data_IF_412488786934
#
_entry.id   IF_412488786934
#
_cell.length_a   1.000
_cell.length_b   1.000
_cell.length_c   1.000
_cell.angle_alpha   90.00
_cell.angle_beta   90.00
_cell.angle_gamma   90.00
#
_symmetry.space_group_name_H-M   'P 1'
#
loop_
_entity.id
_entity.type
_entity.pdbx_description
1 polymer ?
#
# COMPACT_ATOMS: atom_id res chain seq x y z
N UNK A 1 -7.23 22.87 24.32
CA UNK A 1 -6.08 22.58 23.89
C UNK A 1 -5.65 22.30 22.40
N UNK A 2 -7.38 22.26 21.44
CA UNK A 2 -7.05 22.03 20.34
C UNK A 2 -7.09 23.28 19.32
N UNK A 3 -6.88 24.24 19.96
CA UNK A 3 -6.87 26.06 19.04
C UNK A 3 -5.50 26.23 19.00
N UNK A 4 -5.01 25.96 19.82
CA UNK A 4 -3.40 26.85 20.09
C UNK A 4 -2.68 25.66 19.35
N UNK A 5 -2.56 24.65 19.19
CA UNK A 5 -1.86 23.74 18.30
C UNK A 5 -1.90 24.02 16.94
N UNK A 6 -3.13 24.53 16.30
CA UNK A 6 -3.39 24.86 15.05
C UNK A 6 -3.00 26.18 14.52
N UNK A 7 -2.74 26.98 15.27
CA UNK A 7 -1.83 28.17 15.09
C UNK A 7 -0.41 28.18 14.88
N UNK A 8 0.13 27.43 15.60
CA UNK A 8 1.54 27.42 15.94
C UNK A 8 1.85 26.36 14.34
N UNK A 9 1.24 25.27 14.54
CA UNK A 9 1.77 25.10 13.19
C UNK A 9 1.36 25.61 11.36
N UNK A 10 -0.08 26.45 11.89
CA UNK A 10 -0.20 27.68 10.82
C UNK A 10 1.11 28.76 10.79
N UNK A 11 1.56 28.93 12.23
CA UNK A 11 3.01 30.20 12.20
C UNK A 11 4.53 29.53 11.71
N UNK A 12 4.51 27.98 12.18
CA UNK A 12 5.99 27.21 11.41
C UNK A 12 5.24 27.15 10.13
N UNK A 13 4.35 27.11 8.93
CA UNK A 13 4.22 27.13 7.97
C UNK A 13 4.21 28.47 7.19
N UNK A 14 3.44 29.14 8.18
CA UNK A 14 4.30 30.82 7.58
C UNK A 14 5.66 31.54 7.70
N UNK A 15 6.07 30.44 8.39
CA UNK A 15 7.63 30.93 8.66
C UNK A 15 8.14 30.54 7.90
N UNK A 16 8.17 29.44 7.45
CA UNK A 16 8.76 28.47 6.39
C UNK A 16 8.69 28.59 5.22
N UNK A 17 7.64 29.71 4.72
CA UNK A 17 7.28 30.13 3.45
C UNK A 17 7.83 31.70 3.47
N UNK A 18 8.94 31.66 3.57
CA UNK A 18 9.67 32.90 2.75
C UNK A 18 8.98 33.68 1.69
N UNK A 19 8.29 34.65 3.09
CA UNK A 19 7.68 36.10 1.82
C UNK A 19 9.01 36.96 2.16
N UNK A 20 9.88 36.90 1.38
CA UNK A 20 10.53 38.10 1.27
C UNK A 20 9.97 39.62 1.10
N UNK A 21 8.95 39.70 1.45
CA UNK A 21 7.65 41.07 1.07
C UNK A 21 6.59 41.10 2.19
N UNK A 22 6.78 40.85 3.13
CA UNK A 22 6.05 41.42 4.39
C UNK A 22 6.77 42.71 4.70
N UNK A 23 7.48 43.46 3.87
CA UNK A 23 7.47 45.06 3.79
C UNK A 23 5.98 45.66 3.82
N UNK A 24 5.41 46.05 5.05
CA UNK A 24 4.33 46.74 5.26
C UNK A 24 3.93 47.15 4.21
N UNK A 25 3.09 47.13 3.23
CA UNK A 25 2.14 47.72 2.29
C UNK A 25 1.03 48.38 2.46
N UNK A 26 0.84 49.72 2.45
CA UNK A 26 -0.20 50.44 2.62
C UNK A 26 -1.20 50.56 1.57
N UNK A 27 -1.14 49.69 0.81
CA UNK A 27 -2.42 49.33 -0.39
C UNK A 27 -3.49 49.27 0.13
N UNK A 28 -3.98 49.29 1.43
CA UNK A 28 -5.38 49.46 1.83
C UNK A 28 -5.72 50.74 2.18
N UNK A 29 -4.37 51.67 2.14
CA UNK A 29 -4.53 52.98 2.20
C UNK A 29 -5.92 53.04 0.92
N UNK A 30 -7.32 53.30 1.57
CA UNK A 30 -8.73 53.95 1.93
C UNK A 30 -8.88 54.26 -0.28
N UNK A 31 -9.57 53.13 -0.63
CA UNK A 31 -10.00 53.49 -1.48
C UNK A 31 -11.59 54.46 -0.44
N UNK A 32 -10.63 55.38 0.01
CA UNK A 32 -11.40 56.32 0.08
C UNK A 32 -12.70 57.37 -0.73
N UNK A 33 -13.65 55.93 -1.74
CA UNK A 33 -14.38 56.69 -2.05
C UNK A 33 -15.36 57.54 -1.63
N UNK A 34 -14.91 58.69 -1.65
CA UNK A 34 -15.62 59.90 -1.23
C UNK A 34 -16.96 59.54 -1.87
N UNK A 35 -17.69 58.68 -0.65
CA UNK A 35 -19.18 58.73 -1.02
C UNK A 35 -19.68 59.85 -0.59
N UNK A 36 -20.15 61.18 -1.54
CA UNK A 36 -20.96 61.73 -0.88
C UNK A 36 -22.04 61.43 -0.54
N UNK A 37 -22.17 61.32 0.71
CA UNK A 37 -23.27 61.31 1.25
C UNK A 37 -23.91 62.29 1.41
N UNK A 38 -25.17 62.43 1.28
CA UNK A 38 -26.10 63.59 1.63
C UNK A 38 -26.86 63.61 3.37
N UNK A 39 -26.16 64.13 3.87
CA UNK A 39 -26.66 64.05 5.21
C UNK A 39 -27.53 64.54 5.54
N UNK A 40 -28.67 65.28 4.71
CA UNK A 40 -29.86 65.85 4.42
C UNK A 40 -31.02 65.05 4.92
N UNK A 41 -30.03 63.43 4.17
CA UNK A 41 -31.03 62.62 4.00
C UNK A 41 -30.86 61.73 5.37
N UNK A 42 -31.99 61.62 5.84
CA UNK A 42 -32.20 60.59 7.22
C UNK A 42 -31.51 58.92 6.92
N UNK A 43 -32.09 58.19 5.79
CA UNK A 43 -31.37 57.24 5.85
C UNK A 43 -30.07 57.20 5.20
N UNK A 44 -29.40 58.04 4.28
CA UNK A 44 -28.17 57.78 3.96
C UNK A 44 -27.32 58.34 5.55
N UNK A 45 -27.97 58.83 5.99
CA UNK A 45 -26.93 59.52 7.74
C UNK A 45 -26.76 58.46 8.52
N UNK A 46 -28.16 57.69 8.40
CA UNK A 46 -28.16 56.41 9.16
C UNK A 46 -27.22 55.38 8.84
N UNK A 47 -26.89 54.80 7.73
CA UNK A 47 -26.32 54.19 7.24
C UNK A 47 -24.79 54.68 7.17
N UNK A 48 -24.29 55.85 7.17
CA UNK A 48 -23.08 56.21 7.48
C UNK A 48 -22.72 55.94 8.88
N UNK A 49 -23.43 56.70 9.75
CA UNK A 49 -23.34 55.94 11.50
C UNK A 49 -22.35 54.86 11.63
N UNK A 50 -24.22 54.12 11.18
CA UNK A 50 -23.88 52.52 11.18
C UNK A 50 -22.78 52.06 10.89
N UNK A 51 -21.92 52.46 9.61
CA UNK A 51 -20.83 52.03 8.62
C UNK A 51 -19.71 52.51 9.56
N UNK A 52 -19.88 53.57 10.00
CA UNK A 52 -18.49 54.01 11.03
C UNK A 52 -18.62 52.95 12.39
N UNK A 53 -19.82 53.29 13.12
CA UNK A 53 -20.04 51.53 13.90
C UNK A 53 -19.63 50.33 13.83
N UNK A 54 -20.03 49.98 12.95
CA UNK A 54 -19.24 48.43 11.97
C UNK A 54 -17.75 48.64 12.14
N UNK A 55 -17.27 49.38 11.47
CA UNK A 55 -15.73 49.82 11.53
C UNK A 55 -15.14 49.35 12.66
N UNK A 56 -16.08 50.30 13.72
CA UNK A 56 -15.22 50.48 15.14
C UNK A 56 -15.48 49.09 15.84
N UNK A 57 -16.19 48.46 15.41
CA UNK A 57 -16.35 46.81 15.90
C UNK A 57 -15.78 46.02 15.63
N UNK A 58 -15.28 45.80 13.99
CA UNK A 58 -14.11 45.03 13.44
C UNK A 58 -13.43 45.49 14.00
N UNK A 59 -12.85 47.01 14.21
CA UNK A 59 -11.25 47.65 14.77
C UNK A 59 -11.24 47.08 16.16
N UNK A 60 -12.23 46.67 17.06
CA UNK A 60 -12.00 46.52 18.37
C UNK A 60 -11.91 44.63 18.56
N UNK A 61 -12.74 44.22 17.53
CA UNK A 61 -12.23 42.71 17.53
C UNK A 61 -11.35 42.34 17.01
N UNK A 62 -10.58 43.26 16.25
CA UNK A 62 -9.05 43.22 15.51
C UNK A 62 -8.45 43.15 16.94
N UNK A 63 -8.14 44.54 17.33
CA UNK A 63 -7.32 44.58 18.31
C UNK A 63 -7.64 43.58 19.73
N UNK A 64 -8.42 42.74 20.18
CA UNK A 64 -8.47 41.16 20.78
C UNK A 64 -7.91 40.56 20.65
N UNK A 65 -7.80 40.34 18.99
CA UNK A 65 -7.08 39.26 18.60
C UNK A 65 -5.53 39.41 18.49
N UNK A 66 -5.55 40.54 18.30
CA UNK A 66 -4.08 41.30 18.37
C UNK A 66 -3.31 41.50 19.25
N UNK A 67 -3.87 42.00 20.69
CA UNK A 67 -3.39 41.71 21.78
C UNK A 67 -3.04 40.67 22.31
N UNK A 68 -4.05 39.59 22.33
CA UNK A 68 -3.66 37.77 22.62
C UNK A 68 -2.53 37.76 21.70
N UNK A 69 -2.04 37.67 20.34
CA UNK A 69 -1.38 37.33 19.70
C UNK A 69 -0.25 38.18 20.27
N UNK A 70 0.04 39.48 20.45
CA UNK A 70 1.03 40.11 21.12
C UNK A 70 1.59 39.58 22.45
N UNK A 71 0.55 39.42 23.16
CA UNK A 71 1.15 38.98 24.77
C UNK A 71 1.52 37.71 24.90
N UNK A 72 1.29 36.67 23.70
CA UNK A 72 1.89 35.53 23.32
C UNK A 72 2.93 35.24 23.07
N UNK A 73 3.55 36.28 21.61
CA UNK A 73 4.80 36.61 21.44
C UNK A 73 5.61 36.73 22.37
N UNK A 74 4.80 38.18 23.20
CA UNK A 74 5.83 38.28 24.20
C UNK A 74 6.14 37.56 25.64
N UNK A 75 5.47 36.43 25.55
CA UNK A 75 5.34 35.32 26.80
C UNK A 75 6.60 34.72 26.34
N UNK A 76 6.75 34.35 24.77
CA UNK A 76 7.70 32.98 24.20
C UNK A 76 8.69 33.80 24.60
N UNK A 77 8.85 35.42 24.13
CA UNK A 77 10.42 35.58 23.94
C UNK A 77 10.79 35.84 25.66
N UNK A 78 9.88 36.31 26.32
CA UNK A 78 10.34 36.43 27.85
C UNK A 78 10.92 34.56 28.75
N UNK A 79 10.32 33.56 27.92
CA UNK A 79 10.75 32.36 28.20
C UNK A 79 11.70 31.92 27.56
N UNK A 80 12.26 32.72 26.70
CA UNK A 80 13.34 32.68 25.73
C UNK A 80 14.73 33.30 26.83
N UNK A 81 14.45 34.00 27.05
CA UNK A 81 15.41 34.67 28.29
C UNK A 81 15.58 33.91 29.44
N UNK A 82 14.16 33.22 29.89
CA UNK A 82 14.36 32.77 31.20
C UNK A 82 15.45 31.40 30.82
N UNK A 83 15.82 30.54 29.79
CA UNK A 83 15.75 29.62 29.68
C UNK A 83 17.74 29.89 29.36
N UNK A 84 17.82 31.17 28.61
CA UNK A 84 19.19 31.43 28.40
C UNK A 84 19.73 32.08 29.42
N UNK A 85 18.73 32.48 30.88
CA UNK A 85 19.59 33.25 31.73
C UNK A 85 19.85 31.51 33.01
N UNK A 86 19.91 30.33 32.33
CA UNK A 86 19.94 29.25 33.19
C UNK A 86 21.40 29.27 33.79
N UNK A 87 21.42 28.27 34.84
CA UNK A 87 22.42 28.46 34.84
C UNK A 87 23.39 27.70 34.36
N UNK A 88 25.20 27.05 34.34
CA UNK A 88 25.57 26.02 33.55
C UNK A 88 25.09 24.79 33.65
N UNK A 89 24.84 24.71 35.07
CA UNK A 89 24.58 23.24 34.99
C UNK A 89 22.68 22.70 34.70
N UNK A 90 22.02 23.33 34.95
CA UNK A 90 20.65 23.20 34.86
C UNK A 90 20.37 23.61 33.32
N UNK A 91 21.48 24.73 32.42
CA UNK A 91 21.06 24.03 30.87
C UNK A 91 21.68 23.01 30.37
N UNK A 92 22.79 22.43 31.07
CA UNK A 92 23.32 21.53 29.78
C UNK A 92 21.94 19.97 30.67
N UNK A 93 21.65 20.02 31.33
CA UNK A 93 20.60 18.74 32.14
C UNK A 93 19.21 19.30 30.82
N UNK A 94 18.95 21.02 30.30
CA UNK A 94 17.57 20.73 29.67
C UNK A 94 17.91 20.10 28.32
N UNK A 95 19.10 20.57 28.34
CA UNK A 95 19.78 20.20 26.71
C UNK A 95 19.94 19.15 26.79
N UNK A 96 20.30 18.29 27.57
CA UNK A 96 20.55 16.65 27.55
C UNK A 96 18.89 16.10 26.94
N UNK A 97 18.01 16.56 28.02
CA UNK A 97 16.73 15.90 28.16
C UNK A 97 15.87 16.39 26.42
N UNK A 98 16.41 17.42 26.11
CA UNK A 98 15.84 18.44 25.06
C UNK A 98 16.22 17.01 23.76
N UNK A 99 17.67 16.75 23.66
CA UNK A 99 18.75 15.79 22.51
C UNK A 99 17.19 14.77 22.67
N UNK A 100 17.66 14.61 23.73
CA UNK A 100 16.76 12.81 24.00
C UNK A 100 15.17 12.90 22.98
N UNK A 101 14.69 13.82 23.08
CA UNK A 101 12.90 14.15 22.84
C UNK A 101 13.20 14.54 21.66
N UNK A 102 14.47 14.75 20.76
CA UNK A 102 14.66 15.30 19.40
C UNK A 102 15.14 14.35 18.94
N UNK A 103 15.46 13.48 19.67
CA UNK A 103 16.96 11.77 18.67
C UNK A 103 15.36 10.94 18.63
N UNK A 104 14.51 10.96 19.75
CA UNK A 104 13.39 10.06 19.54
C UNK A 104 12.33 10.72 18.64
N UNK A 105 11.65 12.19 18.69
CA UNK A 105 10.93 12.65 18.10
C UNK A 105 11.47 11.94 16.25
N UNK A 106 12.59 12.42 15.75
CA UNK A 106 13.43 12.07 14.96
C UNK A 106 13.40 10.64 14.21
N UNK A 107 13.41 9.47 14.92
CA UNK A 107 13.00 7.92 15.14
C UNK A 107 12.17 7.25 14.67
N UNK A 108 11.14 8.66 15.31
CA UNK A 108 9.77 8.21 15.26
C UNK A 108 9.15 8.73 13.79
N UNK A 109 9.33 9.96 13.26
CA UNK A 109 9.21 10.57 11.76
C UNK A 109 10.10 9.71 10.95
N UNK A 110 11.12 9.35 10.80
CA UNK A 110 11.97 8.57 10.19
C UNK A 110 11.05 6.99 10.32
N UNK A 111 10.99 6.53 11.08
CA UNK A 111 9.83 5.24 10.94
C UNK A 111 8.36 5.33 10.08
N UNK A 112 7.88 6.54 10.42
CA UNK A 112 6.50 6.99 9.39
C UNK A 112 6.72 7.43 7.94
N UNK A 113 7.60 7.64 7.67
CA UNK A 113 8.08 8.08 5.93
C UNK A 113 8.55 7.13 5.35
N UNK A 114 9.10 5.61 6.43
CA UNK A 114 9.53 4.29 5.76
C UNK A 114 8.32 3.93 4.98
N UNK A 115 8.92 3.40 3.61
CA UNK A 115 7.38 2.40 2.92
C UNK A 115 7.40 1.26 3.76
N UNK A 116 5.91 0.59 4.06
CA UNK A 116 5.90 -0.60 4.48
C UNK A 116 6.53 -1.97 3.82
N UNK A 117 6.59 -2.56 4.10
CA UNK A 117 7.00 -4.07 3.64
C UNK A 117 5.82 -4.88 3.10
N UNK A 118 5.32 -4.98 3.71
CA UNK A 118 4.23 -5.32 4.12
C UNK A 118 2.57 -4.68 4.13
N UNK A 119 1.38 -5.52 3.43
CA UNK A 119 -0.02 -4.24 3.87
C UNK A 119 -0.69 -4.76 5.25
N UNK A 120 -1.04 -3.90 5.76
CA UNK A 120 -1.44 -4.44 7.29
C UNK A 120 -2.65 -4.84 7.00
N UNK A 121 -3.11 -5.97 6.00
CA UNK A 121 -4.14 -7.20 6.08
C UNK A 121 -3.40 -8.00 6.08
N UNK A 122 -2.10 -8.27 5.28
CA UNK A 122 -1.16 -9.23 5.20
C UNK A 122 -0.42 -9.54 6.45
N UNK A 123 -0.38 -8.59 7.19
CA UNK A 123 0.45 -8.11 8.86
C UNK A 123 -0.40 -9.36 9.74
N UNK A 124 -2.31 -8.68 9.91
CA UNK A 124 -3.06 -8.78 10.57
C UNK A 124 -3.22 -10.34 10.35
N UNK A 125 -2.83 -10.65 8.94
CA UNK A 125 -3.36 -12.66 8.75
C UNK A 125 -1.97 -13.07 9.39
N UNK A 126 -0.95 -12.64 9.20
CA UNK A 126 0.33 -13.49 9.67
C UNK A 126 0.67 -13.24 10.89
N UNK A 127 0.31 -12.20 11.76
CA UNK A 127 -0.12 -12.43 13.18
C UNK A 127 -0.83 -13.43 13.94
N UNK A 128 -2.05 -13.56 13.06
CA UNK A 128 -3.33 -14.73 13.81
C UNK A 128 -2.76 -16.36 13.30
N UNK A 129 -1.83 -16.61 12.13
CA UNK A 129 -1.50 -17.67 11.44
C UNK A 129 0.09 -17.66 12.41
N UNK A 130 0.75 -17.04 12.61
CA UNK A 130 1.74 -17.03 13.43
C UNK A 130 2.49 -18.15 13.70
N UNK A 131 1.32 -19.06 14.41
CA UNK A 131 2.15 -20.54 14.94
C UNK A 131 1.75 -21.72 14.02
N UNK A 132 1.29 -21.52 12.94
CA UNK A 132 0.55 -22.34 11.90
C UNK A 132 1.63 -22.34 10.77
N UNK A 133 2.53 -20.94 10.33
CA UNK A 133 3.08 -20.69 9.26
C UNK A 133 4.15 -21.84 8.78
N UNK A 134 5.11 -22.18 9.85
CA UNK A 134 6.05 -22.83 9.77
C UNK A 134 5.61 -24.83 9.54
N UNK A 135 4.41 -24.88 10.17
CA UNK A 135 3.97 -26.44 9.67
C UNK A 135 2.68 -26.02 8.12
N UNK A 136 2.82 -24.37 7.78
CA UNK A 136 2.21 -24.31 6.59
C UNK A 136 2.76 -24.16 5.26
N UNK A 137 3.88 -24.25 5.69
CA UNK A 137 5.28 -24.12 4.71
C UNK A 137 5.80 -25.33 4.46
N UNK A 138 5.85 -26.36 5.41
CA UNK A 138 6.39 -27.31 5.08
C UNK A 138 5.41 -28.25 4.24
N UNK A 139 4.21 -28.27 4.90
CA UNK A 139 3.09 -28.99 3.69
C UNK A 139 2.73 -28.29 2.27
N UNK A 140 3.50 -26.99 2.03
CA UNK A 140 3.47 -26.62 0.88
C UNK A 140 4.55 -27.02 -0.15
N UNK A 141 5.54 -27.16 0.46
CA UNK A 141 6.68 -27.70 -0.09
C UNK A 141 6.67 -28.97 -0.36
N UNK A 142 6.19 -30.14 0.44
CA UNK A 142 6.06 -31.56 0.27
C UNK A 142 5.07 -31.68 -0.67
N UNK A 143 4.17 -30.63 -1.00
CA UNK A 143 3.05 -30.76 -1.75
C UNK A 143 3.04 -30.40 -3.31
N UNK A 144 4.42 -29.31 -3.12
CA UNK A 144 4.77 -28.66 -4.62
C UNK A 144 5.70 -29.84 -5.52
N UNK A 145 6.61 -30.66 -4.10
CA UNK A 145 7.48 -31.11 -4.99
C UNK A 145 6.84 -32.88 -5.12
N UNK A 146 5.93 -32.89 -4.29
CA UNK A 146 4.69 -34.23 -4.90
C UNK A 146 4.46 -33.91 -6.06
N UNK A 147 3.75 -32.85 -6.49
CA UNK A 147 3.25 -32.32 -7.55
C UNK A 147 4.04 -32.66 -8.78
N UNK A 148 5.24 -32.13 -8.85
CA UNK A 148 6.41 -32.78 -9.94
C UNK A 148 6.80 -33.88 -9.98
N UNK A 149 6.91 -34.66 -8.90
CA UNK A 149 6.99 -36.12 -9.06
C UNK A 149 5.94 -36.55 -9.93
N UNK A 150 4.49 -36.39 -9.49
CA UNK A 150 3.71 -36.75 -10.01
C UNK A 150 3.30 -36.95 -11.51
N UNK A 151 3.80 -35.34 -11.66
CA UNK A 151 3.90 -35.02 -13.35
C UNK A 151 4.41 -35.60 -14.38
N UNK A 152 5.90 -36.06 -13.41
CA UNK A 152 6.91 -36.73 -14.16
C UNK A 152 6.53 -38.04 -14.49
N UNK A 153 5.86 -38.72 -13.02
CA UNK A 153 5.35 -40.14 -13.42
C UNK A 153 4.70 -40.23 -14.50
N UNK A 154 3.65 -39.21 -14.88
CA UNK A 154 2.31 -39.16 -15.71
C UNK A 154 3.08 -38.96 -17.06
N UNK A 155 4.53 -37.75 -17.28
CA UNK A 155 4.97 -38.00 -18.68
C UNK A 155 5.28 -39.64 -19.14
N UNK A 156 6.19 -40.10 -18.11
CA UNK A 156 6.65 -41.67 -18.15
C UNK A 156 5.91 -42.37 -18.75
N UNK A 157 4.65 -42.27 -18.14
CA UNK A 157 3.37 -43.39 -17.98
C UNK A 157 2.49 -43.16 -19.47
N UNK A 158 3.12 -41.85 -19.97
CA UNK A 158 2.09 -41.64 -21.10
C UNK A 158 3.17 -42.14 -22.30
N UNK A 159 4.17 -41.55 -22.34
CA UNK A 159 5.78 -42.18 -22.75
C UNK A 159 5.70 -44.10 -23.56
N UNK A 160 5.43 -44.63 -22.26
CA UNK A 160 5.25 -45.92 -22.06
C UNK A 160 4.23 -46.19 -23.08
N UNK A 161 2.36 -45.60 -22.96
CA UNK A 161 1.38 -45.96 -23.58
C UNK A 161 1.65 -45.61 -25.05
N UNK A 162 2.21 -44.85 -25.14
CA UNK A 162 2.70 -44.57 -26.73
C UNK A 162 3.54 -45.64 -27.48
N UNK A 163 4.31 -46.02 -26.44
CA UNK A 163 5.34 -47.51 -27.07
C UNK A 163 4.70 -48.50 -27.22
N UNK A 164 3.66 -48.54 -26.41
CA UNK A 164 3.09 -50.06 -26.14
C UNK A 164 1.78 -49.66 -27.43
N UNK A 165 1.31 -48.48 -27.92
CA UNK A 165 0.78 -48.17 -28.77
C UNK A 165 0.98 -47.91 -29.76
N UNK A 166 2.22 -48.05 -30.34
CA UNK A 166 3.25 -48.18 -31.43
C UNK A 166 3.61 -49.81 -31.61
N UNK A 167 3.97 -50.40 -30.70
CA UNK A 167 4.25 -51.98 -30.20
C UNK A 167 2.53 -52.81 -30.94
N UNK A 168 1.66 -52.34 -30.45
CA UNK A 168 0.34 -52.71 -30.87
C UNK A 168 -0.22 -52.73 -32.45
N UNK A 169 0.00 -51.73 -33.70
CA UNK A 169 0.52 -51.31 -34.26
C UNK A 169 0.96 -52.38 -35.31
N UNK A 170 2.34 -52.46 -34.85
CA UNK A 170 3.57 -53.27 -35.69
C UNK A 170 3.16 -54.56 -35.73
N UNK A 171 2.42 -54.94 -34.70
CA UNK A 171 2.07 -56.54 -34.05
C UNK A 171 0.76 -56.71 -35.32
N UNK A 172 0.08 -55.72 -35.61
CA UNK A 172 -1.71 -55.79 -35.93
C UNK A 172 -0.91 -55.97 -37.54
N UNK A 173 0.18 -55.00 -38.04
CA UNK A 173 0.56 -55.31 -39.46
C UNK A 173 0.79 -56.72 -39.65
N UNK A 174 1.97 -57.26 -38.61
CA UNK A 174 2.38 -58.35 -38.40
C UNK A 174 1.33 -59.47 -38.90
N UNK A 175 0.35 -59.48 -38.25
CA UNK A 175 -1.00 -60.52 -38.52
C UNK A 175 -1.39 -60.22 -39.68
N UNK A 176 -1.51 -58.83 -39.89
CA UNK A 176 -2.41 -58.99 -41.65
C UNK A 176 -1.36 -59.46 -42.47
N UNK A 177 0.07 -59.31 -42.48
CA UNK A 177 0.66 -59.66 -43.51
C UNK A 177 1.05 -61.39 -43.46
N UNK A 178 0.73 -61.80 -42.16
CA UNK A 178 0.50 -63.29 -42.39
C UNK A 178 -0.32 -64.11 -42.74
N UNK A 179 -1.47 -62.97 -42.82
CA UNK A 179 -2.92 -63.32 -43.39
C UNK A 179 -2.55 -63.27 -44.86
N UNK A 180 -1.79 -61.89 -45.08
CA UNK A 180 -1.69 -62.20 -46.69
C UNK A 180 -0.76 -63.18 -46.91
N UNK A 181 0.26 -63.54 -46.54
CA UNK A 181 1.20 -64.54 -46.94
C UNK A 181 0.33 -66.06 -46.68
N UNK A 182 -0.52 -66.45 -46.12
CA UNK A 182 -1.46 -66.95 -46.39
C UNK A 182 -2.63 -67.38 -47.40
N UNK A 183 -2.46 -65.76 -48.05
CA UNK A 183 -3.83 -66.67 -49.28
C UNK A 183 -2.62 -66.17 -49.97
N UNK A 184 -1.77 -65.91 -49.93
CA UNK A 184 -0.65 -66.06 -51.15
C UNK A 184 -0.24 -67.00 -51.66
N UNK A 185 0.35 -67.78 -50.42
CA UNK A 185 0.89 -69.70 -50.62
C UNK A 185 -0.56 -70.43 -50.57
N UNK A 186 -1.69 -70.36 -50.32
CA UNK A 186 -3.05 -71.31 -50.65
C UNK A 186 -3.22 -70.50 -52.33
N UNK A 187 -3.19 -68.73 -53.13
CA UNK A 187 -3.23 -69.35 -54.26
C UNK A 187 -2.22 -70.17 -55.06
N UNK A 188 -0.79 -69.87 -54.59
CA UNK A 188 0.11 -70.56 -55.55
C UNK A 188 0.42 -72.15 -55.50
N UNK A 189 -0.22 -72.46 -54.20
CA UNK A 189 -0.46 -73.97 -54.60
C UNK A 189 -1.62 -74.78 -55.37
N UNK A 190 -2.49 -73.67 -55.04
CA UNK A 190 -3.44 -74.43 -56.01
C UNK A 190 -3.33 -73.84 -57.75
N UNK A 191 -2.35 -73.13 -57.91
CA UNK A 191 -2.03 -72.82 -59.56
C UNK A 191 -1.21 -74.29 -59.54
N UNK A 192 0.19 -74.90 -58.77
CA UNK A 192 0.91 -75.97 -58.86
C UNK A 192 -0.50 -76.79 -59.17
N UNK A 193 -1.26 -77.29 -58.00
CA UNK A 193 -1.69 -78.17 -58.30
C UNK A 193 -2.55 -78.70 -59.63
N UNK A 194 -3.00 -77.07 -60.01
CA UNK A 194 -3.55 -77.61 -61.88
C UNK A 194 -2.68 -77.35 -62.72
N UNK A 195 -1.64 -76.96 -62.20
CA UNK A 195 -0.38 -77.09 -63.29
C UNK A 195 -0.23 -78.76 -63.62
N UNK A 196 0.09 -79.38 -62.17
CA UNK A 196 0.09 -80.64 -62.34
C UNK A 196 -0.51 -81.69 -62.58
N UNK A 197 -1.99 -81.34 -62.66
CA UNK A 197 -3.12 -81.90 -63.24
C UNK A 197 -3.21 -81.85 -64.93
N UNK A 198 -2.85 -80.21 -65.48
CA UNK A 198 -2.74 -80.06 -66.76
C UNK A 198 -1.43 -81.04 -67.04
N UNK A 199 -0.06 -81.72 -66.97
CA UNK A 199 0.91 -81.97 -67.12
C UNK A 199 0.43 -83.49 -67.53
N UNK A 200 -0.23 -84.23 -66.29
CA UNK A 200 -1.22 -85.32 -66.28
C UNK A 200 -2.00 -85.65 -66.99
N UNK A 201 -2.80 -84.63 -67.33
CA UNK A 201 -3.80 -84.94 -68.19
C UNK A 201 -3.49 -84.91 -70.04
N UNK A 202 -2.96 -83.92 -70.14
CA UNK A 202 -2.17 -83.85 -71.79
C UNK A 202 -1.17 -84.09 -72.07
N UNK A 203 -0.44 -84.26 -71.56
CA UNK A 203 1.13 -85.34 -71.33
C UNK A 203 1.95 -86.60 -70.95
N UNK A 204 0.62 -86.63 -70.08
CA UNK A 204 0.82 -88.54 -69.77
C UNK A 204 2.25 -88.66 -69.14
N UNK A 205 2.62 -87.59 -68.60
CA UNK A 205 3.73 -87.41 -67.62
C UNK A 205 3.46 -88.14 -66.09
N UNK A 206 4.68 -88.96 -65.64
CA UNK A 206 4.34 -89.38 -64.48
C UNK A 206 4.62 -88.48 -62.84
N UNK A 207 3.31 -87.72 -62.59
CA UNK A 207 3.45 -86.25 -61.99
C UNK A 207 3.70 -86.93 -60.43
N UNK A 208 3.41 -88.41 -59.68
CA UNK A 208 3.38 -88.54 -58.91
C UNK A 208 4.62 -87.98 -57.75
N UNK A 209 5.82 -87.89 -58.03
CA UNK A 209 6.78 -86.98 -57.45
C UNK A 209 6.40 -85.81 -56.80
N UNK A 210 5.83 -85.17 -58.22
CA UNK A 210 5.40 -83.65 -57.87
C UNK A 210 4.60 -83.30 -56.96
N UNK A 211 3.50 -84.06 -56.96
CA UNK A 211 2.45 -84.19 -55.60
C UNK A 211 3.31 -84.33 -54.57
N UNK A 212 4.14 -85.40 -54.07
CA UNK A 212 4.73 -85.58 -53.28
C UNK A 212 5.38 -84.25 -52.54
N UNK A 213 5.82 -83.63 -53.48
CA UNK A 213 7.03 -82.59 -53.08
C UNK A 213 5.60 -80.96 -52.85
N UNK A 214 4.79 -80.80 -53.32
CA UNK A 214 4.01 -80.03 -53.75
C UNK A 214 3.31 -80.07 -52.16
N UNK A 215 2.94 -81.55 -51.68
CA UNK A 215 2.58 -81.43 -50.28
C UNK A 215 3.52 -81.57 -49.43
N UNK A 216 4.33 -81.35 -49.47
CA UNK A 216 5.32 -81.50 -48.19
C UNK A 216 6.08 -79.85 -48.34
N UNK A 217 6.16 -79.23 -49.44
CA UNK A 217 6.16 -78.16 -49.28
C UNK A 217 4.96 -76.85 -48.73
N UNK A 218 3.79 -77.70 -49.06
CA UNK A 218 2.26 -77.07 -48.28
C UNK A 218 2.91 -76.94 -46.85
N UNK A 219 3.02 -78.34 -46.35
CA UNK A 219 2.76 -78.60 -45.06
C UNK A 219 3.93 -77.61 -44.44
N UNK A 220 5.04 -77.60 -44.87
CA UNK A 220 6.23 -76.81 -44.02
C UNK A 220 5.77 -75.05 -44.60
N UNK A 221 5.58 -74.79 -45.65
CA UNK A 221 4.79 -73.01 -45.39
C UNK A 221 3.45 -73.07 -44.60
N UNK A 222 2.66 -74.06 -44.73
CA UNK A 222 1.42 -73.78 -43.57
C UNK A 222 1.40 -73.51 -41.36
N UNK A 223 2.86 -74.38 -41.76
CA UNK A 223 3.10 -74.90 -40.37
C UNK A 223 3.98 -73.74 -40.60
N UNK A 224 4.88 -72.76 -41.32
CA UNK A 224 5.72 -71.78 -40.55
C UNK A 224 4.69 -70.58 -40.61
N UNK A 225 3.60 -70.50 -41.13
CA UNK A 225 2.42 -69.41 -41.16
C UNK A 225 1.84 -69.19 -39.82
N UNK A 226 1.49 -70.56 -39.35
CA UNK A 226 0.69 -70.94 -38.50
C UNK A 226 1.40 -70.62 -37.41
N UNK A 227 2.69 -70.92 -36.70
CA UNK A 227 3.55 -70.73 -36.14
C UNK A 227 4.16 -69.09 -35.93
N UNK A 228 3.90 -68.16 -36.94
CA UNK A 228 3.94 -66.84 -37.00
C UNK A 228 3.06 -66.47 -36.36
N UNK A 229 1.98 -66.65 -36.93
CA UNK A 229 0.90 -66.25 -36.74
C UNK A 229 -0.17 -66.34 -35.08
N UNK A 230 0.37 -67.52 -34.70
CA UNK A 230 0.25 -67.79 -32.89
C UNK A 230 0.98 -67.12 -32.42
N UNK A 231 2.26 -67.07 -32.93
CA UNK A 231 3.32 -65.93 -31.76
C UNK A 231 3.02 -63.94 -32.03
N UNK A 232 2.49 -63.43 -32.94
CA UNK A 232 2.19 -62.61 -33.52
C UNK A 232 0.81 -62.54 -32.31
N UNK A 233 -0.20 -63.63 -32.31
CA UNK A 233 -1.69 -63.36 -31.56
C UNK A 233 -1.36 -63.12 -29.92
N UNK A 234 -0.32 -63.74 -29.76
CA UNK A 234 0.07 -64.07 -28.17
C UNK A 234 0.39 -62.45 -27.98
N UNK A 235 1.33 -62.18 -28.60
CA UNK A 235 1.66 -61.20 -28.46
C UNK A 235 1.53 -59.69 -28.48
N UNK A 236 0.83 -59.98 -29.18
CA UNK A 236 -0.45 -59.22 -29.32
C UNK A 236 -1.46 -58.97 -27.73
N UNK A 237 -1.58 -60.15 -27.53
CA UNK A 237 -2.58 -59.91 -26.11
C UNK A 237 -1.28 -59.49 -25.09
N UNK A 238 -0.06 -59.80 -24.97
CA UNK A 238 0.77 -59.12 -23.95
C UNK A 238 0.70 -58.01 -24.09
N UNK A 239 0.80 -57.33 -25.10
CA UNK A 239 0.63 -55.57 -25.32
C UNK A 239 -0.68 -55.01 -25.19
N UNK A 240 -1.67 -55.70 -25.53
CA UNK A 240 -3.00 -55.25 -24.44
C UNK A 240 -3.20 -55.28 -23.53
N UNK A 241 -2.55 -56.04 -22.87
CA UNK A 241 -2.37 -56.15 -21.40
C UNK A 241 -1.58 -55.21 -20.50
N UNK A 242 -0.84 -54.74 -21.08
CA UNK A 242 0.35 -54.22 -20.99
C UNK A 242 -0.28 -52.61 -20.72
N UNK A 243 -0.82 -52.73 -22.80
CA UNK A 243 -1.64 -51.26 -22.26
C UNK A 243 -2.66 -51.04 -21.38
N UNK A 244 -3.29 -51.70 -21.09
CA UNK A 244 -4.49 -51.99 -19.74
C UNK A 244 -3.78 -51.52 -18.59
N UNK A 245 -2.95 -52.06 -18.51
CA UNK A 245 -2.05 -51.96 -16.84
C UNK A 245 -1.40 -50.17 -16.81
N UNK A 246 -0.76 -49.61 -18.02
CA UNK A 246 -0.61 -48.75 -17.95
C UNK A 246 -2.13 -47.59 -18.04
N UNK A 247 -3.02 -48.00 -18.40
CA UNK A 247 -4.17 -46.89 -18.52
C UNK A 247 -5.01 -46.92 -16.77
N UNK A 248 -4.73 -48.01 -16.26
CA UNK A 248 -5.06 -48.81 -14.92
C UNK A 248 -4.25 -47.39 -13.88
N UNK A 249 -2.37 -47.84 -14.24
CA UNK A 249 -1.53 -46.74 -13.55
C UNK A 249 -1.86 -45.36 -13.73
N UNK A 250 -2.41 -44.73 -15.23
CA UNK A 250 -2.48 -43.20 -15.30
C UNK A 250 -3.80 -42.62 -14.65
N UNK A 251 -4.37 -43.45 -14.70
CA UNK A 251 -5.87 -43.12 -13.46
C UNK A 251 -5.65 -43.31 -12.60
N UNK A 252 -4.97 -44.33 -11.52
CA UNK A 252 -4.74 -44.08 -10.17
C UNK A 252 -3.68 -42.73 -9.79
N UNK A 253 -2.50 -42.28 -10.84
CA UNK A 253 -1.90 -41.07 -11.32
C UNK A 253 -2.17 -40.27 -11.26
N UNK A 254 -3.46 -39.87 -11.99
CA UNK A 254 -4.48 -39.04 -12.25
C UNK A 254 -5.46 -38.75 -10.98
N UNK A 255 -5.26 -39.31 -10.10
CA UNK A 255 -6.77 -38.74 -8.49
C UNK A 255 -5.81 -38.59 -8.08
N UNK A 256 -4.12 -39.09 -7.55
CA UNK A 256 -3.50 -38.30 -6.63
C UNK A 256 -2.80 -36.75 -7.77
N UNK A 257 -3.08 -37.04 -8.77
CA UNK A 257 -2.77 -35.37 -9.02
C UNK A 257 -3.62 -34.79 -8.54
N UNK A 258 -4.88 -34.58 -8.76
CA UNK A 258 -6.06 -33.80 -8.50
C UNK A 258 -6.23 -33.73 -6.97
N UNK A 259 -6.18 -34.97 -6.28
CA UNK A 259 -6.13 -34.71 -4.90
C UNK A 259 -4.73 -34.10 -4.07
N UNK A 260 -3.75 -33.81 -4.93
CA UNK A 260 -2.32 -33.32 -4.57
C UNK A 260 -2.87 -31.79 -5.27
N UNK A 261 -3.30 -31.35 -6.21
CA UNK A 261 -3.99 -29.89 -6.63
C UNK A 261 -4.89 -29.21 -5.78
N UNK A 262 -5.98 -29.69 -5.49
CA UNK A 262 -6.60 -29.37 -4.48
C UNK A 262 -6.14 -28.97 -3.00
N UNK A 263 -5.43 -29.86 -2.49
CA UNK A 263 -4.56 -29.53 -1.18
C UNK A 263 -3.64 -28.27 -1.51
N UNK A 264 -3.01 -28.14 -2.77
CA UNK A 264 -2.21 -26.90 -3.10
C UNK A 264 -2.72 -25.97 -3.39
N UNK A 265 -4.57 -25.45 -3.60
CA UNK A 265 -4.89 -24.68 -3.90
C UNK A 265 -5.43 -24.53 -2.63
N UNK A 266 -5.94 -25.34 -1.86
CA UNK A 266 -6.20 -24.50 -0.28
C UNK A 266 -5.49 -24.51 0.35
N UNK A 267 -4.09 -24.82 0.60
CA UNK A 267 -3.00 -23.82 1.17
C UNK A 267 -2.42 -22.56 0.42
N UNK A 268 -2.81 -22.90 -0.93
CA UNK A 268 -2.14 -21.55 -1.29
C UNK A 268 -3.19 -20.34 -1.06
N UNK A 269 -4.79 -19.97 -0.86
CA UNK A 269 -6.01 -20.15 -0.64
C UNK A 269 -5.76 -19.43 1.09
N UNK A 270 -5.63 -20.61 1.71
CA UNK A 270 -5.11 -20.30 3.19
C UNK A 270 -4.69 -19.25 4.02
N UNK A 271 -3.40 -19.42 3.00
CA UNK A 271 -1.79 -18.18 3.52
C UNK A 271 -2.01 -17.25 2.22
N UNK A 272 -2.81 -17.22 1.55
CA UNK A 272 -2.72 -15.98 0.48
C UNK A 272 -1.45 -15.68 -0.23
N UNK A 273 -0.87 -16.72 -0.83
CA UNK A 273 0.63 -16.81 -1.41
C UNK A 273 0.23 -18.32 -2.73
N UNK A 274 0.93 -18.09 -3.85
CA UNK A 274 1.29 -18.94 -4.93
C UNK A 274 2.18 -19.92 -4.36
N UNK A 275 3.55 -20.43 -4.13
CA UNK A 275 4.29 -20.83 -3.17
C UNK A 275 4.81 -20.67 -1.92
N UNK A 276 5.16 -22.16 -1.88
CA UNK A 276 6.08 -21.78 -0.08
C UNK A 276 7.05 -21.21 -0.49
N UNK A 277 7.83 -20.63 -0.93
CA UNK A 277 8.44 -19.44 -1.44
C UNK A 277 8.16 -18.17 -1.00
N UNK A 278 7.04 -17.70 -1.37
CA UNK A 278 6.38 -16.50 -1.08
C UNK A 278 5.96 -16.95 0.21
N UNK A 279 5.82 -17.91 0.94
CA UNK A 279 5.19 -17.60 2.05
C UNK A 279 6.40 -17.19 2.90
N UNK A 280 7.41 -17.81 2.72
CA UNK A 280 8.36 -17.81 3.47
C UNK A 280 8.83 -16.10 3.45
N UNK A 281 9.15 -15.73 2.51
CA UNK A 281 9.49 -14.18 2.01
C UNK A 281 8.37 -13.32 2.36
N UNK A 282 7.32 -13.56 2.77
CA UNK A 282 5.64 -12.83 3.56
C UNK A 282 5.95 -13.09 5.15
N UNK A 283 6.81 -14.46 5.41
CA UNK A 283 6.78 -14.76 6.86
C UNK A 283 8.19 -13.46 7.33
N UNK A 284 9.47 -13.68 7.02
CA UNK A 284 10.33 -13.09 7.03
C UNK A 284 10.09 -11.56 6.81
N UNK A 285 9.63 -10.85 5.98
CA UNK A 285 8.79 -9.88 5.99
C UNK A 285 7.98 -9.19 7.02
N UNK A 286 7.04 -9.93 7.38
CA UNK A 286 6.20 -10.44 8.99
C UNK A 286 7.02 -9.71 9.82
N UNK A 287 8.30 -10.53 10.23
CA UNK A 287 9.32 -10.58 11.56
C UNK A 287 9.55 -9.46 11.14
N UNK A 288 10.33 -8.87 10.57
CA UNK A 288 10.90 -7.59 10.34
C UNK A 288 10.17 -6.64 10.84
N UNK A 289 8.93 -6.45 10.41
CA UNK A 289 7.91 -5.42 10.19
C UNK A 289 7.28 -5.30 11.70
N UNK A 290 7.22 -6.54 12.48
CA UNK A 290 6.73 -7.00 13.62
C UNK A 290 7.64 -6.42 14.75
N UNK A 291 9.12 -6.27 14.68
CA UNK A 291 10.23 -6.58 15.23
C UNK A 291 10.48 -4.42 14.99
N UNK A 292 10.35 -4.09 14.06
CA UNK A 292 9.90 -2.43 14.41
C UNK A 292 9.10 -2.11 14.73
N UNK A 293 8.07 -2.48 14.99
CA UNK A 293 6.51 -1.95 15.38
C UNK A 293 6.94 -1.98 16.66
N UNK A 294 7.79 -3.18 17.20
CA UNK A 294 7.62 -3.46 18.65
C UNK A 294 8.63 -2.31 19.20
N UNK A 295 9.94 -1.76 18.31
CA UNK A 295 10.94 -1.06 18.79
C UNK A 295 10.21 0.51 18.66
N UNK A 296 9.85 0.74 17.99
CA UNK A 296 8.56 2.06 17.46
C UNK A 296 7.71 2.21 19.26
N UNK A 297 6.99 1.06 19.14
CA UNK A 297 6.34 1.23 20.40
C UNK A 297 7.16 1.00 21.63
N UNK A 298 8.43 0.75 21.86
CA UNK A 298 9.19 1.70 23.25
C UNK A 298 9.66 2.97 22.83
N UNK A 299 10.56 2.95 21.89
CA UNK A 299 10.37 4.34 21.98
C UNK A 299 9.41 5.63 21.97
N UNK A 300 8.24 5.42 21.23
CA UNK A 300 6.74 5.96 21.80
C UNK A 300 7.09 6.04 23.37
N UNK A 301 6.91 5.02 24.20
CA UNK A 301 6.85 5.03 25.40
C UNK A 301 7.95 6.09 26.35
N UNK A 302 9.26 6.04 25.53
CA UNK A 302 10.75 6.40 25.66
C UNK A 302 10.52 7.85 25.76
N UNK A 303 9.68 8.63 24.62
CA UNK A 303 9.40 9.89 24.51
C UNK A 303 8.39 10.07 25.21
N UNK A 304 7.40 9.47 25.57
CA UNK A 304 6.28 9.81 26.04
C UNK A 304 7.03 10.70 27.71
N UNK A 305 7.80 9.61 28.37
CA UNK A 305 8.85 9.74 29.30
C UNK A 305 9.44 10.86 29.18
N UNK A 306 10.17 11.17 28.22
CA UNK A 306 11.68 12.08 28.03
C UNK A 306 10.75 13.38 27.91
N UNK A 307 9.18 13.17 27.03
CA UNK A 307 8.48 14.58 27.13
C UNK A 307 8.08 15.14 28.55
N UNK A 308 7.46 14.19 29.35
CA UNK A 308 7.13 14.16 30.66
C UNK A 308 8.10 15.13 31.39
N UNK A 309 9.37 14.64 31.28
CA UNK A 309 10.52 15.17 32.20
C UNK A 309 11.05 16.44 31.52
N UNK A 310 11.22 16.99 30.23
CA UNK A 310 11.16 17.77 29.95
C UNK A 310 9.97 19.16 30.27
N UNK A 311 9.08 18.62 30.42
CA UNK A 311 8.48 19.75 30.89
C UNK A 311 7.92 19.97 31.95
N UNK A 312 8.28 18.79 32.72
CA UNK A 312 8.56 18.85 34.89
C UNK A 312 9.70 20.12 34.84
N UNK A 313 11.14 20.02 33.76
CA UNK A 313 12.08 20.78 34.10
C UNK A 313 11.73 22.12 33.84
N UNK A 314 11.32 22.52 32.58
CA UNK A 314 10.51 23.51 31.93
C UNK A 314 9.74 24.46 32.76
N UNK A 315 8.63 23.66 33.49
CA UNK A 315 8.10 24.17 34.98
C UNK A 315 9.33 24.64 36.10
N UNK A 316 9.42 23.66 36.13
CA UNK A 316 10.67 24.20 37.73
C UNK A 316 11.18 25.39 37.18
N UNK A 317 11.64 25.68 35.94
CA UNK A 317 12.21 27.35 35.52
C UNK A 317 11.06 28.30 35.50
N UNK A 318 10.19 28.03 35.56
CA UNK A 318 8.71 28.80 35.55
C UNK A 318 8.97 29.79 33.97
N UNK A 319 9.02 28.65 33.44
CA UNK A 319 8.68 28.76 31.70
C UNK A 319 6.77 28.74 31.50
N UNK A 320 6.68 29.99 31.27
CA UNK A 320 4.93 29.95 31.11
C UNK A 320 4.36 29.32 29.85
N UNK A 321 4.81 29.21 29.28
CA UNK A 321 4.33 27.95 28.14
C UNK A 321 5.22 26.61 27.59
N UNK A 322 5.65 25.49 28.69
CA UNK A 322 6.62 24.81 28.21
C UNK A 322 5.85 24.00 27.68
N UNK A 323 5.01 23.81 27.25
CA UNK A 323 4.57 22.76 25.86
C UNK A 323 4.75 23.13 24.38
N UNK A 324 4.91 24.56 24.35
CA UNK A 324 5.50 24.94 23.01
C UNK A 324 7.24 24.30 22.85
N UNK A 325 7.80 23.89 23.97
CA UNK A 325 9.52 23.95 23.61
C UNK A 325 9.54 22.60 23.25
N UNK A 326 8.09 21.68 23.98
CA UNK A 326 8.46 20.08 23.28
C UNK A 326 8.23 19.95 21.73
N UNK A 327 8.32 21.08 20.49
CA UNK A 327 7.85 21.14 19.57
C UNK A 327 9.42 21.94 18.76
N UNK A 328 9.91 22.55 20.11
CA UNK A 328 10.89 23.27 19.11
C UNK A 328 11.93 23.33 20.28
N UNK A 329 12.66 22.04 20.39
CA UNK A 329 13.72 20.84 20.63
C UNK A 329 15.37 21.90 20.61
N UNK A 330 15.00 21.86 19.06
CA UNK A 330 16.44 22.49 18.28
C UNK A 330 16.72 23.76 18.69
N UNK A 331 15.55 24.90 19.29
CA UNK A 331 15.86 26.05 19.47
C UNK A 331 16.35 25.94 21.21
N UNK A 332 16.20 24.73 21.90
CA UNK A 332 17.18 24.96 23.04
C UNK A 332 18.23 24.00 22.52
N UNK A 333 18.77 23.58 21.78
CA UNK A 333 20.01 22.60 21.64
C UNK A 333 21.36 23.64 20.96
N UNK A 334 20.44 24.53 19.75
CA UNK A 334 20.87 25.33 18.97
C UNK A 334 21.21 26.84 19.41
N UNK A 335 22.11 27.53 19.51
CA UNK A 335 21.79 28.80 20.15
C UNK A 335 21.99 29.38 18.85
N UNK A 336 21.96 28.54 17.16
CA UNK A 336 21.73 29.86 16.27
C UNK A 336 20.27 29.82 15.69
N UNK A 337 19.50 29.00 15.82
CA UNK A 337 18.29 28.62 16.55
C UNK A 337 17.40 29.38 17.19
N UNK A 338 17.85 29.69 18.69
CA UNK A 338 17.57 30.63 19.24
C UNK A 338 17.30 31.58 19.01
N UNK A 339 18.50 32.11 18.38
CA UNK A 339 18.80 33.49 17.32
C UNK A 339 17.83 34.07 16.48
N UNK A 340 17.72 32.91 15.18
CA UNK A 340 16.72 33.35 14.73
C UNK A 340 15.28 33.18 14.84
N UNK A 341 14.93 32.44 15.85
CA UNK A 341 13.41 32.48 16.13
C UNK A 341 13.67 33.65 17.38
N UNK A 342 14.24 34.17 18.25
CA UNK A 342 14.16 35.20 18.99
C UNK A 342 13.78 36.43 17.64
N UNK A 343 14.80 36.88 16.28
CA UNK A 343 14.52 37.79 15.35
C UNK A 343 13.38 37.53 15.15
N UNK A 344 13.07 36.67 14.76
CA UNK A 344 11.60 36.64 13.83
C UNK A 344 10.20 37.13 14.71
N UNK A 345 10.40 36.70 16.31
CA UNK A 345 9.24 36.93 17.04
C UNK A 345 9.40 38.67 17.89
N UNK A 346 10.54 39.19 17.65
CA UNK A 346 10.80 40.69 17.53
C UNK A 346 10.17 41.24 16.32
N UNK A 347 10.47 40.74 15.12
CA UNK A 347 9.94 41.63 14.06
C UNK A 347 8.23 41.75 14.29
N UNK A 348 7.77 40.08 14.48
CA UNK A 348 6.48 40.01 14.38
C UNK A 348 6.18 40.83 15.81
N UNK A 349 6.52 40.91 16.76
CA UNK A 349 5.74 41.36 17.74
C UNK A 349 5.91 43.28 17.09
N UNK A 350 7.00 43.91 16.97
CA UNK A 350 6.62 44.94 16.06
C UNK A 350 6.01 44.97 15.32
N UNK A 351 5.72 44.26 14.43
CA UNK A 351 3.98 44.42 13.16
C UNK A 351 2.97 44.40 14.01
N UNK A 352 2.71 43.40 14.68
CA UNK A 352 1.65 43.31 16.08
C UNK A 352 1.24 44.84 16.46
N UNK A 353 2.25 45.39 17.14
CA UNK A 353 2.52 46.62 17.79
C UNK A 353 1.49 47.66 16.66
N UNK A 354 2.52 47.99 15.87
CA UNK A 354 2.23 48.87 14.58
C UNK A 354 0.79 48.26 14.01
N UNK A 355 0.11 47.55 14.15
CA UNK A 355 -1.14 47.01 13.24
C UNK A 355 -2.14 47.38 14.70
N UNK A 356 -1.70 47.36 16.02
CA UNK A 356 -2.55 47.38 16.99
C UNK A 356 -2.89 49.25 17.10
N UNK A 357 -1.58 50.03 16.92
CA UNK A 357 -1.55 51.07 17.08
C UNK A 357 -2.24 52.00 16.30
N UNK A 358 -2.70 51.51 14.85
CA UNK A 358 -3.12 51.41 13.69
C UNK A 358 -4.84 51.29 13.88
N UNK A 359 -4.96 50.26 14.65
CA UNK A 359 -6.30 49.97 14.47
C UNK A 359 -7.02 50.98 15.07
N UNK A 360 -6.48 51.38 16.19
CA UNK A 360 -6.73 52.00 17.37
C UNK A 360 -6.67 53.86 16.77
N UNK A 361 -5.81 53.75 16.40
CA UNK A 361 -5.86 55.71 16.05
C UNK A 361 -6.30 55.94 15.24
N UNK A 362 -6.18 54.78 13.48
CA UNK A 362 -6.71 55.41 12.56
C UNK A 362 -7.92 54.59 12.34
N UNK A 363 -8.55 53.32 12.76
CA UNK A 363 -10.08 52.96 11.94
C UNK A 363 -11.17 53.48 13.29
N UNK A 364 -10.38 52.67 14.59
CA UNK A 364 -11.12 53.24 15.37
C UNK A 364 -11.33 54.51 16.21
N UNK A 365 -10.25 55.25 16.21
CA UNK A 365 -10.39 57.09 16.82
C UNK A 365 -11.01 57.56 15.31
N UNK A 366 -10.39 57.51 14.10
CA UNK A 366 -10.82 57.77 13.16
C UNK A 366 -12.52 58.11 12.83
N UNK A 367 -13.16 56.79 13.02
CA UNK A 367 -14.54 56.30 12.68
C UNK A 367 -15.13 57.31 14.16
N UNK A 368 -14.56 57.04 15.30
CA UNK A 368 -15.12 57.99 16.31
C UNK A 368 -15.24 59.53 16.19
N UNK A 369 -14.61 60.21 15.76
CA UNK A 369 -13.78 61.68 15.27
C UNK A 369 -14.86 62.06 14.17
N UNK A 370 -15.35 61.03 13.42
CA UNK A 370 -16.38 61.09 12.03
C UNK A 370 -17.59 61.18 12.55
N UNK A 371 -17.97 60.15 13.85
CA UNK A 371 -19.06 60.63 14.33
C UNK A 371 -19.13 62.12 15.06
N UNK A 372 -18.35 62.57 15.65
CA UNK A 372 -18.21 63.40 16.41
C UNK A 372 -18.43 65.20 15.30
N UNK A 373 -17.47 64.70 14.77
CA UNK A 373 -17.68 65.90 13.54
C UNK A 373 -19.14 66.19 12.70
N UNK A 374 -19.73 64.72 12.57
CA UNK A 374 -21.23 64.86 12.02
C UNK A 374 -22.20 65.39 13.08
N UNK A 375 -21.90 65.44 14.34
CA UNK A 375 -22.81 66.09 15.62
C UNK A 375 -22.55 67.64 15.27
N UNK A 376 -21.43 67.68 15.42
CA UNK A 376 -20.61 69.34 15.40
C UNK A 376 -21.16 70.04 14.44
N UNK A 377 -20.72 69.07 13.01
CA UNK A 377 -21.76 69.83 11.99
C UNK A 377 -22.97 69.97 11.75
N UNK A 378 -24.00 68.98 12.16
CA UNK A 378 -25.15 69.30 12.07
C UNK A 378 -26.18 68.73 13.37
N UNK A 379 -26.17 69.61 14.28
CA UNK A 379 -26.64 69.80 15.63
C UNK A 379 -27.85 69.60 15.93
N UNK A 380 -28.59 69.27 14.23
CA UNK A 380 -30.19 69.40 14.14
C UNK A 380 -30.69 67.87 14.66
N UNK A 381 -29.60 67.30 13.70
CA UNK A 381 -29.68 65.55 13.64
C UNK A 381 -28.57 64.87 15.04
N UNK A 382 -28.35 65.79 16.06
CA UNK A 382 -27.60 65.09 17.18
C UNK A 382 -28.25 64.04 18.16
N UNK A 383 -29.89 64.58 18.14
CA UNK A 383 -30.47 63.48 19.02
C UNK A 383 -30.42 61.68 18.31
N UNK A 384 -30.51 61.69 17.14
CA UNK A 384 -31.03 60.70 15.75
C UNK A 384 -29.75 60.37 15.89
N UNK A 385 -28.20 60.64 15.34
CA UNK A 385 -27.21 60.27 15.66
C UNK A 385 -27.35 58.83 16.89
N UNK A 386 -26.94 59.80 18.26
CA UNK A 386 -27.12 59.14 19.43
C UNK A 386 -28.25 58.31 19.87
N UNK A 387 -29.25 57.98 18.71
CA UNK A 387 -29.90 57.08 19.26
C UNK A 387 -29.63 55.98 18.20
N UNK A 388 -28.86 56.17 17.91
CA UNK A 388 -28.35 55.02 16.40
C UNK A 388 -26.85 54.27 16.88
N UNK A 389 -26.30 55.38 17.97
CA UNK A 389 -25.09 55.08 18.42
C UNK A 389 -25.65 53.82 19.84
N UNK A 390 -26.78 54.23 20.81
CA UNK A 390 -27.32 53.50 21.55
C UNK A 390 -28.18 52.64 21.39
N UNK A 391 -28.86 52.20 20.12
CA UNK A 391 -29.40 51.15 19.51
C UNK A 391 -28.20 50.29 19.14
N UNK A 392 -27.06 50.66 18.67
CA UNK A 392 -26.32 49.65 18.02
C UNK A 392 -25.37 48.79 19.41
N UNK A 393 -24.76 49.90 20.35
CA UNK A 393 -24.19 49.75 21.56
C UNK A 393 -25.03 48.53 22.41
N UNK A 394 -26.69 48.60 22.16
CA UNK A 394 -27.29 47.30 22.85
C UNK A 394 -27.58 46.38 22.36
N UNK A 395 -27.14 46.08 20.87
CA UNK A 395 -27.21 44.98 20.02
C UNK A 395 -25.95 44.23 20.56
N UNK A 396 -25.02 45.43 20.20
CA UNK A 396 -23.44 44.31 20.40
C UNK A 396 -23.18 44.30 21.77
N UNK A 397 -23.59 44.50 23.05
CA UNK A 397 -23.76 44.05 24.44
C UNK A 397 -24.29 42.73 24.97
N UNK A 398 -25.35 42.65 23.95
CA UNK A 398 -26.59 41.61 23.86
C UNK A 398 -25.67 40.20 23.47
N UNK A 399 -24.33 40.19 22.24
CA UNK A 399 -24.09 39.14 21.04
C UNK A 399 -23.22 39.13 21.91
#
# INVERSE_FOLDING_TARGET
MGKTMGLFKKLKSKLHKKDRNDVYNPEWEAEEAEHQVDYDNQEQREDYVKSCLERMADATKELENLTYEYDMVTSYLKDMEEIEALPEEESVQLKECARRVAELQDSKAEFMERPRRISDEQYQMMERMADEVKDGYDKLTEAEEYQNLVRQDLGRLDGERHAYTYRRNEVMSLIADTRGMAVITVVALGLCVLLLLGLQFFLDMDTRVGYLLTAAAAATAITVIYIKHLDARQELRRVENGINKIILLQNKVKIRYVNNTNLLEYLQLKYGVSSARELMELWDNYREEKAERESLRKAERELDYSERELLQMLKCYQIKDPAIWLHQTEAILDRKEMVEIRHNLIVRRQSLRRRMDYNKEVVAGGSQKEIKELVEKYPQYAKEIMQAVEEYEKKYQTS
#
